data_IF_683498153834
#
_entry.id   IF_683498153834
#
_cell.length_a   1.000
_cell.length_b   1.000
_cell.length_c   1.000
_cell.angle_alpha   90.00
_cell.angle_beta   90.00
_cell.angle_gamma   90.00
#
_symmetry.space_group_name_H-M   'P 1'
#
loop_
_entity.id
_entity.type
_entity.pdbx_description
1 polymer ?
#
# COMPACT_ATOMS: atom_id res chain seq x y z
N UNK A 1 22.86 -14.41 11.03
CA UNK A 1 22.57 -13.72 9.92
C UNK A 1 22.91 -14.58 8.84
N UNK A 2 21.21 -13.79 8.26
CA UNK A 2 21.59 -14.41 6.99
C UNK A 2 22.39 -13.52 5.82
N UNK A 3 22.81 -13.80 4.90
CA UNK A 3 24.22 -13.50 4.36
C UNK A 3 23.22 -12.96 2.73
N UNK A 4 23.16 -11.73 2.74
CA UNK A 4 22.53 -11.63 1.89
C UNK A 4 23.50 -11.90 0.04
N UNK A 5 23.45 -12.49 -0.09
CA UNK A 5 22.98 -13.18 -1.79
C UNK A 5 22.67 -12.23 -2.54
N UNK A 6 23.36 -11.49 -3.21
CA UNK A 6 23.34 -10.80 -4.29
C UNK A 6 22.77 -11.57 -5.47
N UNK A 7 21.62 -11.00 -5.89
CA UNK A 7 21.49 -11.53 -7.54
C UNK A 7 22.49 -11.13 -8.52
N UNK A 8 22.63 -11.91 -9.54
CA UNK A 8 23.64 -11.40 -10.75
C UNK A 8 22.20 -10.75 -11.57
N UNK A 9 22.77 -9.34 -11.74
CA UNK A 9 21.70 -9.03 -12.24
C UNK A 9 22.00 -9.11 -14.05
N UNK A 10 20.69 -9.01 -14.93
CA UNK A 10 20.70 -8.94 -16.44
C UNK A 10 21.28 -7.81 -16.77
N UNK A 11 22.24 -8.12 -17.69
CA UNK A 11 22.67 -7.24 -18.95
C UNK A 11 21.59 -7.19 -20.14
N UNK A 12 20.63 -5.81 -19.70
CA UNK A 12 19.53 -5.19 -20.72
C UNK A 12 20.29 -4.02 -21.25
N UNK A 13 19.81 -3.81 -22.52
CA UNK A 13 20.07 -2.22 -22.95
C UNK A 13 19.70 -1.19 -22.09
N UNK A 14 18.68 -1.18 -21.67
CA UNK A 14 18.01 0.17 -20.71
C UNK A 14 19.06 -0.12 -19.43
N UNK A 15 19.01 -1.04 -18.46
CA UNK A 15 20.44 -0.91 -17.18
C UNK A 15 21.87 -0.41 -17.86
N UNK A 16 22.35 -0.85 -19.17
CA UNK A 16 23.70 -0.19 -19.62
C UNK A 16 23.71 1.22 -19.92
N UNK A 17 22.72 1.52 -20.22
CA UNK A 17 22.00 3.20 -20.48
C UNK A 17 22.10 3.92 -19.58
N UNK A 18 21.65 3.41 -18.21
CA UNK A 18 21.48 3.77 -17.10
C UNK A 18 22.85 3.83 -16.34
N UNK A 19 23.14 3.49 -15.98
CA UNK A 19 24.74 2.93 -15.82
C UNK A 19 25.56 3.73 -16.43
N UNK A 20 25.47 3.90 -17.48
CA UNK A 20 26.54 4.86 -18.22
C UNK A 20 26.22 6.15 -17.94
N UNK A 21 24.91 6.33 -17.35
CA UNK A 21 24.37 8.17 -17.27
C UNK A 21 24.82 7.79 -15.76
N UNK A 22 24.82 7.11 -14.59
CA UNK A 22 25.53 7.47 -13.55
C UNK A 22 26.77 7.41 -13.43
N UNK A 23 27.39 6.99 -14.57
CA UNK A 23 28.78 6.53 -14.03
C UNK A 23 29.51 8.22 -14.49
N UNK A 24 28.52 9.11 -15.05
CA UNK A 24 28.84 10.30 -15.59
C UNK A 24 28.27 11.34 -14.15
N UNK A 25 27.24 11.27 -13.69
CA UNK A 25 26.82 11.71 -13.08
C UNK A 25 25.82 11.21 -11.67
N UNK A 26 27.32 10.85 -10.69
CA UNK A 26 26.82 9.76 -9.51
C UNK A 26 26.63 9.99 -8.66
N UNK A 27 26.05 11.35 -8.40
CA UNK A 27 25.20 12.06 -7.19
C UNK A 27 24.13 12.67 -7.93
N UNK A 28 23.41 12.39 -8.94
CA UNK A 28 22.58 12.34 -9.55
C UNK A 28 21.22 11.38 -9.15
N UNK A 29 20.66 11.81 -8.19
CA UNK A 29 19.79 11.11 -7.53
C UNK A 29 18.51 10.19 -8.14
N UNK A 30 17.82 11.18 -9.33
CA UNK A 30 16.60 10.62 -10.25
C UNK A 30 17.45 9.66 -10.88
N UNK A 31 19.12 9.76 -11.28
CA UNK A 31 19.22 8.12 -12.23
C UNK A 31 19.17 6.85 -11.00
N UNK A 32 19.62 7.02 -9.96
CA UNK A 32 19.18 6.06 -9.25
C UNK A 32 18.23 5.65 -9.00
N UNK A 33 17.05 6.55 -8.84
CA UNK A 33 15.52 6.17 -9.06
C UNK A 33 14.92 5.66 -10.40
N UNK A 34 15.69 5.82 -11.14
CA UNK A 34 15.66 5.22 -12.71
C UNK A 34 16.08 4.10 -12.89
N UNK A 35 17.47 3.62 -12.45
CA UNK A 35 17.81 2.51 -12.46
C UNK A 35 16.78 1.71 -10.83
N UNK A 36 16.27 2.20 -9.96
CA UNK A 36 15.54 1.07 -9.28
C UNK A 36 14.31 1.02 -9.69
N UNK A 37 13.56 1.77 -10.64
CA UNK A 37 12.35 1.41 -11.37
C UNK A 37 12.22 0.14 -12.31
N UNK A 38 13.54 0.31 -13.00
CA UNK A 38 14.15 -0.80 -14.05
C UNK A 38 14.55 -2.10 -13.28
N UNK A 39 14.93 -1.77 -12.48
CA UNK A 39 15.02 -3.44 -11.72
C UNK A 39 13.83 -3.71 -11.20
N UNK A 40 12.92 -3.19 -10.10
CA UNK A 40 11.63 -3.57 -9.50
C UNK A 40 10.79 -4.39 -11.24
N UNK A 41 11.24 -3.16 -12.19
CA UNK A 41 10.25 -3.93 -13.27
C UNK A 41 10.77 -5.39 -13.88
N UNK A 42 11.89 -5.84 -13.51
CA UNK A 42 12.32 -6.94 -13.65
C UNK A 42 12.19 -8.27 -12.74
N UNK A 43 11.72 -7.41 -11.39
CA UNK A 43 11.79 -8.43 -10.04
C UNK A 43 12.74 -8.18 -8.91
N UNK A 44 13.78 -7.62 -9.42
CA UNK A 44 14.95 -7.74 -8.41
C UNK A 44 14.65 -6.45 -7.81
N UNK A 45 13.54 -6.81 -6.74
CA UNK A 45 12.93 -5.75 -5.38
C UNK A 45 14.52 -5.32 -4.57
N UNK A 46 15.18 -6.50 -4.01
CA UNK A 46 16.42 -5.84 -3.28
C UNK A 46 17.48 -4.98 -3.65
N UNK A 47 17.64 -4.90 -5.23
CA UNK A 47 18.63 -3.92 -5.65
C UNK A 47 17.92 -2.94 -5.85
N UNK A 48 16.71 -3.13 -6.41
CA UNK A 48 15.81 -1.65 -6.52
C UNK A 48 15.97 -0.73 -5.34
N UNK A 49 15.87 -1.68 -4.23
CA UNK A 49 15.56 -0.78 -2.85
C UNK A 49 17.42 -0.28 -2.46
N UNK A 50 18.09 -0.81 -3.00
CA UNK A 50 19.55 0.03 -2.61
C UNK A 50 19.69 1.10 -3.61
N UNK A 51 19.05 0.45 -4.92
CA UNK A 51 19.15 2.11 -5.86
C UNK A 51 18.21 3.58 -4.93
N UNK A 52 17.33 2.79 -4.39
CA UNK A 52 16.05 4.00 -3.81
C UNK A 52 16.86 4.28 -2.66
N UNK A 53 17.73 3.88 -2.03
CA UNK A 53 18.45 3.90 -1.04
C UNK A 53 19.65 4.90 -0.89
N UNK A 54 21.07 4.84 -2.17
CA UNK A 54 20.99 5.71 -2.64
C UNK A 54 20.46 7.40 -3.29
N UNK A 55 18.96 7.02 -4.20
CA UNK A 55 18.78 8.27 -4.21
C UNK A 55 18.29 8.89 -2.88
N UNK A 56 17.95 8.17 -1.69
CA UNK A 56 17.62 9.07 -0.29
C UNK A 56 18.66 9.67 0.01
N UNK A 57 20.10 8.84 -0.08
CA UNK A 57 21.37 9.43 0.62
C UNK A 57 21.96 10.99 -0.21
N UNK A 58 21.51 10.89 -1.28
CA UNK A 58 21.78 11.86 -2.00
C UNK A 58 20.49 13.28 -1.28
N UNK A 59 19.56 12.72 -2.25
CA UNK A 59 18.35 13.40 -1.77
C UNK A 59 17.49 13.12 -0.72
N UNK A 60 17.50 13.61 0.67
CA UNK A 60 16.63 12.79 1.86
C UNK A 60 15.35 13.40 1.95
N UNK A 61 15.01 14.42 1.00
CA UNK A 61 13.55 15.05 1.26
C UNK A 61 12.51 14.79 0.00
N UNK A 62 13.10 14.47 -1.16
CA UNK A 62 12.27 13.43 -1.93
C UNK A 62 11.02 12.32 -1.19
N UNK A 63 10.14 12.85 -0.91
CA UNK A 63 9.05 11.67 -1.04
C UNK A 63 8.80 10.31 -1.54
N UNK A 64 9.19 10.28 -3.00
CA UNK A 64 8.86 9.46 -4.05
C UNK A 64 9.95 8.13 -3.47
N UNK A 65 11.13 8.60 -3.09
CA UNK A 65 12.05 7.75 -3.09
C UNK A 65 12.07 6.71 -2.00
N UNK A 66 11.09 7.36 -1.22
CA UNK A 66 10.67 6.63 0.29
C UNK A 66 9.74 5.72 0.03
N UNK A 67 8.71 6.16 -0.56
CA UNK A 67 7.46 5.39 -1.35
C UNK A 67 7.78 4.27 -1.95
N UNK A 68 8.95 4.50 -2.94
CA UNK A 68 9.43 3.34 -3.93
C UNK A 68 10.01 2.32 -3.09
N UNK A 69 10.86 2.76 -2.60
CA UNK A 69 11.75 1.99 -1.45
C UNK A 69 10.65 0.85 -0.50
N UNK A 70 10.03 1.42 -0.05
CA UNK A 70 8.74 1.26 1.14
C UNK A 70 8.13 -0.27 0.33
N UNK A 71 7.77 0.18 -1.09
CA UNK A 71 6.90 -0.93 -1.53
C UNK A 71 7.80 -1.96 -2.06
N UNK A 72 9.34 -1.77 -2.45
CA UNK A 72 10.10 -3.27 -2.21
C UNK A 72 9.94 -3.59 -1.29
N UNK A 73 10.07 -2.96 0.34
CA UNK A 73 10.39 -4.01 1.25
C UNK A 73 8.82 -4.59 1.42
N UNK A 74 7.72 -4.17 0.79
CA UNK A 74 6.93 -5.01 1.58
C UNK A 74 6.90 -6.00 0.38
N UNK A 75 6.87 -5.76 -0.75
CA UNK A 75 7.32 -6.70 -1.70
C UNK A 75 8.02 -8.01 -1.14
N UNK A 76 8.83 -7.34 -0.72
CA UNK A 76 10.23 -8.99 0.05
C UNK A 76 9.46 -8.82 1.80
N UNK A 77 8.85 -9.03 1.92
CA UNK A 77 8.02 -9.32 3.05
C UNK A 77 9.01 -8.19 4.59
N UNK A 78 9.54 -7.31 4.02
CA UNK A 78 10.43 -6.25 5.22
C UNK A 78 9.16 -5.33 5.77
N UNK A 79 7.80 -5.66 6.29
CA UNK A 79 6.51 -4.63 6.51
C UNK A 79 6.66 -3.86 7.28
N UNK A 80 8.22 -3.99 8.55
CA UNK A 80 8.43 -2.86 9.14
C UNK A 80 9.01 -2.17 8.95
N UNK A 81 10.25 -2.57 7.68
CA UNK A 81 10.58 -1.62 7.00
C UNK A 81 9.89 -0.47 6.48
N UNK A 82 8.73 -1.13 5.86
CA UNK A 82 7.79 -0.58 4.46
C UNK A 82 7.22 0.94 5.52
N UNK A 83 6.62 0.05 6.18
CA UNK A 83 5.74 1.04 7.36
C UNK A 83 6.89 2.64 7.60
N UNK A 84 7.84 2.19 8.03
CA UNK A 84 9.06 3.10 8.44
C UNK A 84 9.23 4.35 7.59
N UNK A 85 9.33 3.31 6.37
CA UNK A 85 9.83 4.49 5.15
C UNK A 85 8.04 5.37 3.92
N UNK A 86 6.95 4.27 4.30
CA UNK A 86 5.86 4.86 3.92
C UNK A 86 5.19 6.11 5.04
N UNK A 87 5.64 5.93 6.44
CA UNK A 87 5.64 7.07 7.48
C UNK A 87 6.70 7.91 7.24
N UNK A 88 7.73 8.21 6.83
CA UNK A 88 8.99 9.43 6.42
C UNK A 88 7.99 9.83 5.28
N UNK A 89 7.48 9.03 3.91
CA UNK A 89 6.80 9.89 2.67
C UNK A 89 5.64 10.33 2.96
N UNK A 90 4.69 9.80 4.07
CA UNK A 90 3.42 10.52 4.28
C UNK A 90 3.54 12.22 5.18
N UNK A 91 4.99 11.80 5.81
CA UNK A 91 5.00 13.48 6.33
C UNK A 91 5.61 14.44 5.39
N UNK A 92 6.48 14.00 4.00
CA UNK A 92 6.77 14.65 3.36
C UNK A 92 5.76 15.05 2.51
N UNK A 93 4.80 14.19 1.83
CA UNK A 93 3.60 14.22 1.12
C UNK A 93 2.74 13.78 1.80
N UNK A 94 1.54 14.63 2.68
CA UNK A 94 0.75 13.91 3.06
C UNK A 94 -0.79 13.62 2.26
N UNK A 95 -0.58 14.18 0.80
CA UNK A 95 -1.73 14.10 0.15
C UNK A 95 -1.61 13.02 -0.94
N UNK A 96 -0.95 12.01 -0.99
CA UNK A 96 -0.34 11.20 -1.78
C UNK A 96 -1.46 9.72 -1.16
N UNK A 97 -2.43 9.79 -1.65
CA UNK A 97 -3.48 8.25 -1.85
C UNK A 97 -2.33 6.90 -1.34
N UNK A 98 -1.29 6.73 -2.37
CA UNK A 98 -0.67 5.28 -2.50
C UNK A 98 0.05 5.55 -1.19
N UNK A 99 0.26 6.36 -0.92
CA UNK A 99 1.65 5.89 0.73
C UNK A 99 0.60 5.93 1.78
N UNK A 100 -0.20 6.35 1.79
CA UNK A 100 -1.56 5.74 2.85
C UNK A 100 -1.55 4.63 2.86
N UNK A 101 -2.39 4.45 1.85
CA UNK A 101 -3.19 3.39 1.36
C UNK A 101 -2.26 2.13 2.02
N UNK A 102 -0.55 2.14 0.75
CA UNK A 102 0.56 0.91 1.65
C UNK A 102 0.54 0.99 2.93
N UNK A 103 0.55 2.32 3.51
CA UNK A 103 1.01 2.06 5.00
C UNK A 103 0.37 1.36 6.11
N UNK A 104 -0.95 1.76 5.84
CA UNK A 104 -1.77 0.90 6.20
C UNK A 104 -1.89 -0.58 6.16
N UNK A 105 -1.48 -0.90 4.77
CA UNK A 105 -1.29 -2.27 4.50
C UNK A 105 -0.44 -2.70 5.45
N UNK A 106 1.03 -2.13 5.30
CA UNK A 106 1.98 -2.27 5.69
C UNK A 106 1.77 -2.74 7.66
N UNK A 107 0.88 -1.62 8.19
CA UNK A 107 0.37 -1.96 9.63
C UNK A 107 -0.58 -3.26 9.76
N UNK A 108 -1.35 -3.49 8.85
CA UNK A 108 -2.48 -4.50 8.45
C UNK A 108 -1.40 -6.25 8.75
N UNK A 109 -0.16 -6.33 7.93
CA UNK A 109 0.63 -6.84 7.39
C UNK A 109 1.31 -7.43 9.14
N UNK A 110 1.81 -6.48 9.79
CA UNK A 110 1.96 -6.34 11.25
C UNK A 110 1.30 -6.83 12.13
N UNK A 111 0.48 -6.67 11.75
CA UNK A 111 -1.04 -6.85 12.73
C UNK A 111 -1.15 -5.38 14.09
N UNK A 112 -0.82 -4.12 13.45
CA UNK A 112 -1.04 -3.78 14.15
C UNK A 112 -2.29 -2.42 13.77
N UNK A 113 -3.40 -3.26 14.06
CA UNK A 113 -4.91 -2.89 13.62
C UNK A 113 -5.25 -1.65 13.60
N UNK A 114 -4.80 -0.95 14.86
CA UNK A 114 -4.94 0.83 14.92
C UNK A 114 -4.31 1.60 14.00
N UNK A 115 -3.16 1.37 13.87
CA UNK A 115 -2.25 1.99 13.01
C UNK A 115 -2.99 1.84 12.12
N UNK A 116 -3.22 0.39 11.64
CA UNK A 116 -4.00 0.18 10.22
C UNK A 116 -5.22 1.21 9.51
N UNK A 117 -6.29 1.49 10.85
CA UNK A 117 -7.40 2.05 10.88
C UNK A 117 -6.81 3.87 10.88
N UNK A 118 -5.86 4.10 11.26
CA UNK A 118 -5.76 5.50 11.13
C UNK A 118 -5.38 5.39 9.88
N UNK A 119 -4.23 5.07 9.49
CA UNK A 119 -3.87 5.16 8.08
C UNK A 119 -5.11 5.10 7.29
N UNK A 120 -6.07 4.09 7.15
CA UNK A 120 -7.00 3.49 5.92
C UNK A 120 -7.69 5.47 5.94
N UNK A 121 -8.27 5.45 7.25
CA UNK A 121 -9.04 6.99 7.54
C UNK A 121 -8.33 7.96 6.45
N UNK A 122 -7.13 8.34 6.87
CA UNK A 122 -6.60 9.08 6.08
C UNK A 122 -6.42 8.95 4.58
N UNK A 123 -6.60 7.55 3.95
CA UNK A 123 -6.28 7.44 2.97
C UNK A 123 -7.60 7.29 2.35
N UNK A 124 -8.60 7.37 3.17
CA UNK A 124 -10.14 7.46 2.58
C UNK A 124 -10.72 8.55 1.92
N UNK A 125 -9.71 9.61 3.07
CA UNK A 125 -10.03 10.98 2.55
C UNK A 125 -9.93 11.43 1.46
N UNK A 126 -8.94 11.03 0.87
CA UNK A 126 -7.83 11.00 -0.47
C UNK A 126 -8.54 10.77 -1.62
N UNK A 127 -9.80 9.63 -1.50
CA UNK A 127 -9.92 8.72 -2.58
C UNK A 127 -10.68 10.00 -4.13
N UNK A 128 -10.77 9.54 -4.57
CA UNK A 128 -10.68 10.61 -6.28
C UNK A 128 -11.79 9.23 -7.18
N UNK A 129 -11.55 8.25 -7.42
CA UNK A 129 -12.23 7.09 -8.10
C UNK A 129 -12.94 5.97 -7.53
N UNK A 130 -13.60 5.41 -7.77
CA UNK A 130 -14.68 4.11 -7.67
C UNK A 130 -13.51 3.16 -7.19
N UNK A 131 -12.44 3.15 -7.83
CA UNK A 131 -11.16 2.29 -7.85
C UNK A 131 -10.41 2.62 -6.18
N UNK A 132 -10.37 3.53 -5.85
CA UNK A 132 -9.66 3.74 -4.81
C UNK A 132 -10.54 3.81 -3.77
N UNK A 133 -11.86 4.03 -3.91
CA UNK A 133 -12.65 3.45 -2.72
C UNK A 133 -12.88 2.15 -2.33
N UNK A 134 -13.03 1.44 -3.22
CA UNK A 134 -13.07 -0.26 -3.54
C UNK A 134 -11.76 -0.89 -2.82
N UNK A 135 -10.37 -0.40 -3.31
CA UNK A 135 -9.11 -0.62 -2.69
C UNK A 135 -8.55 -0.95 -1.21
N UNK A 136 -9.68 1.05 -0.60
CA UNK A 136 -9.10 1.17 0.73
C UNK A 136 -10.04 0.80 1.53
N UNK A 137 -11.60 0.67 0.92
CA UNK A 137 -12.71 0.53 2.23
C UNK A 137 -12.06 -1.53 2.58
N UNK A 138 -11.68 -2.06 1.32
CA UNK A 138 -11.83 -3.90 1.88
C UNK A 138 -10.81 -4.00 2.77
N UNK A 139 -9.84 -3.21 2.95
CA UNK A 139 -8.43 -3.45 3.61
C UNK A 139 -8.97 -2.88 5.26
N UNK A 140 -9.58 -1.42 5.07
CA UNK A 140 -10.31 -0.63 5.94
C UNK A 140 -11.00 -1.87 6.61
N UNK A 141 -12.15 -1.92 5.78
CA UNK A 141 -13.40 -3.15 6.60
C UNK A 141 -12.77 -4.17 7.38
N UNK A 142 -11.62 -4.80 6.89
CA UNK A 142 -11.25 -6.16 7.16
C UNK A 142 -10.07 -5.92 8.82
N UNK A 143 -9.72 -4.33 8.59
CA UNK A 143 -8.94 -3.78 9.68
C UNK A 143 -9.89 -3.66 10.88
N UNK A 144 -10.94 -3.19 10.82
CA UNK A 144 -12.27 -2.68 11.63
C UNK A 144 -12.44 -4.16 12.62
N UNK A 145 -13.25 -5.16 11.47
CA UNK A 145 -13.31 -6.38 12.03
C UNK A 145 -12.31 -7.13 13.47
N UNK A 146 -11.08 -6.82 12.76
CA UNK A 146 -10.05 -7.52 13.36
C UNK A 146 -9.52 -6.80 14.64
N UNK A 147 -10.53 -5.18 14.74
CA UNK A 147 -10.44 -4.66 16.29
C UNK A 147 -11.66 -4.82 16.56
N UNK A 148 -12.82 -5.79 16.36
CA UNK A 148 -13.94 -6.01 16.92
C UNK A 148 -15.06 -4.67 16.58
N UNK A 149 -14.57 -3.69 15.61
CA UNK A 149 -15.26 -2.64 15.46
C UNK A 149 -17.04 -2.53 14.38
N UNK A 150 -17.34 -3.77 14.65
CA UNK A 150 -18.41 -4.41 13.53
C UNK A 150 -19.32 -3.41 13.19
N UNK A 151 -19.80 -2.56 13.72
CA UNK A 151 -20.42 -1.54 13.59
C UNK A 151 -19.82 -0.28 12.37
N UNK A 152 -18.70 0.28 12.74
CA UNK A 152 -17.83 1.22 12.31
C UNK A 152 -17.75 0.53 11.02
N UNK A 153 -17.34 -0.62 10.90
CA UNK A 153 -16.80 -1.68 9.54
C UNK A 153 -18.27 -1.98 8.59
N UNK A 154 -19.35 -2.00 8.80
CA UNK A 154 -20.89 -2.40 8.51
C UNK A 154 -20.95 -0.78 7.73
N UNK A 155 -20.71 0.47 8.23
CA UNK A 155 -20.83 1.17 8.29
C UNK A 155 -20.13 2.08 6.48
N UNK A 156 -18.80 1.50 6.33
CA UNK A 156 -18.11 1.48 5.58
C UNK A 156 -18.35 0.81 4.15
N UNK A 157 -19.02 0.04 4.54
CA UNK A 157 -20.41 -1.00 3.25
C UNK A 157 -20.88 0.26 2.24
N UNK A 158 -21.75 1.03 3.14
CA UNK A 158 -22.52 2.24 2.64
C UNK A 158 -22.37 2.88 1.20
N UNK A 159 -21.56 2.93 1.04
CA UNK A 159 -20.75 3.91 0.04
C UNK A 159 -20.42 2.73 -0.72
N UNK A 160 -20.74 1.22 -0.90
CA UNK A 160 -20.38 0.55 -1.94
C UNK A 160 -21.95 0.55 -2.47
N UNK A 161 -22.27 0.57 -3.69
CA UNK A 161 -23.20 0.45 -4.62
C UNK A 161 -23.14 -0.42 -5.71
N UNK A 162 -24.15 -1.23 -6.49
CA UNK A 162 -24.30 -1.94 -7.54
C UNK A 162 -23.73 -1.71 -8.53
N UNK A 163 -23.56 0.05 -8.97
CA UNK A 163 -23.09 -0.16 -10.04
C UNK A 163 -21.97 0.99 -10.06
N UNK A 164 -20.91 0.77 -8.71
CA UNK A 164 -19.96 1.23 -9.20
C UNK A 164 -18.84 1.26 -10.37
N UNK A 165 -18.45 2.47 -10.83
CA UNK A 165 -17.67 2.68 -12.31
C UNK A 165 -16.11 1.82 -12.31
N UNK A 166 -16.33 0.61 -11.49
CA UNK A 166 -14.51 0.41 -11.34
C UNK A 166 -13.81 -0.24 -12.54
N UNK A 167 -12.87 0.13 -12.90
CA UNK A 167 -12.22 0.38 -14.11
C UNK A 167 -11.22 -0.60 -13.99
N UNK A 168 -9.96 -0.60 -12.56
CA UNK A 168 -9.23 -2.06 -12.87
C UNK A 168 -9.48 -2.81 -11.93
N UNK A 169 -9.23 -4.05 -13.30
CA UNK A 169 -9.02 -5.37 -12.13
C UNK A 169 -9.14 -5.75 -11.05
N UNK A 170 -7.92 -5.43 -10.59
CA UNK A 170 -8.05 -5.47 -9.33
C UNK A 170 -8.70 -4.79 -8.13
N UNK A 171 -9.19 -3.85 -8.56
CA UNK A 171 -10.04 -2.86 -7.79
C UNK A 171 -11.35 -3.27 -7.68
N UNK A 172 -11.74 -3.68 -9.31
CA UNK A 172 -12.75 -5.03 -9.21
C UNK A 172 -12.83 -6.30 -8.24
N UNK A 173 -11.77 -7.13 -7.95
CA UNK A 173 -11.85 -7.99 -7.45
C UNK A 173 -12.24 -7.63 -5.79
N UNK A 174 -11.58 -6.50 -5.01
CA UNK A 174 -11.78 -5.84 -3.98
C UNK A 174 -13.55 -5.85 -4.17
N UNK A 175 -14.27 -4.86 -5.07
CA UNK A 175 -15.38 -4.51 -5.10
C UNK A 175 -16.39 -5.54 -5.08
N UNK A 176 -16.06 -6.73 -5.75
CA UNK A 176 -16.72 -8.44 -5.48
C UNK A 176 -16.72 -8.63 -4.00
N UNK A 177 -15.71 -8.57 -3.36
CA UNK A 177 -15.70 -9.09 -1.99
C UNK A 177 -16.01 -8.31 -1.55
N UNK A 178 -16.04 -7.06 -1.28
CA UNK A 178 -17.26 -6.06 -0.39
C UNK A 178 -18.57 -5.84 -0.86
N UNK A 179 -19.23 -6.42 -2.22
CA UNK A 179 -20.27 -6.57 -2.06
C UNK A 179 -20.84 -8.04 -1.49
N UNK A 180 -20.00 -9.11 -1.07
CA UNK A 180 -20.21 -10.29 -0.09
C UNK A 180 -20.41 -9.81 1.21
N UNK A 181 -18.95 -8.88 1.68
CA UNK A 181 -19.40 -8.79 2.80
C UNK A 181 -20.71 -7.97 3.25
N UNK A 182 -20.76 -6.60 2.19
CA UNK A 182 -22.44 -5.49 2.81
C UNK A 182 -23.56 -7.01 2.73
N UNK A 183 -23.69 -8.23 1.48
CA UNK A 183 -24.83 -8.98 1.86
C UNK A 183 -24.76 -9.84 3.15
N UNK A 184 -23.13 -10.29 3.35
CA UNK A 184 -23.04 -11.11 4.68
C UNK A 184 -23.58 -9.86 6.17
N UNK A 185 -23.22 -8.52 6.13
CA UNK A 185 -23.69 -8.00 7.30
C UNK A 185 -25.17 -7.54 7.09
N UNK A 186 -25.97 -7.86 6.04
CA UNK A 186 -27.47 -7.41 5.76
C UNK A 186 -27.55 -8.61 6.34
N UNK A 187 -27.70 -10.05 5.90
CA UNK A 187 -28.88 -10.90 6.75
C UNK A 187 -28.10 -11.24 8.50
N UNK A 188 -26.59 -10.99 8.68
CA UNK A 188 -26.62 -10.86 9.79
C UNK A 188 -27.75 -9.80 10.97
N UNK A 189 -27.97 -8.74 10.56
CA UNK A 189 -28.66 -7.77 10.62
C UNK A 189 -29.95 -7.94 11.00
N UNK A 190 -30.67 -8.80 9.77
CA UNK A 190 -32.06 -9.42 9.99
C UNK A 190 -32.16 -10.70 10.61
N UNK A 191 -31.18 -11.53 11.22
CA UNK A 191 -30.75 -12.46 12.01
C UNK A 191 -30.77 -12.00 13.16
N UNK A 192 -30.62 -10.50 13.52
CA UNK A 192 -30.05 -10.43 15.26
C UNK A 192 -31.68 -10.51 15.45
N UNK A 193 -31.57 -11.37 16.37
CA UNK A 193 -32.96 -11.22 17.12
C UNK A 193 -33.46 -10.12 18.01
N UNK A 194 -34.73 -9.30 17.63
CA UNK A 194 -35.45 -8.24 18.46
C UNK A 194 -34.88 -8.80 20.29
N UNK A 195 -34.12 -7.47 20.16
CA UNK A 195 -33.84 -7.28 21.82
C UNK A 195 -34.36 -8.35 22.72
N UNK A 196 -34.02 -9.62 23.04
CA UNK A 196 -34.72 -9.78 24.71
C UNK A 196 -34.92 -9.18 25.69
N UNK A 197 -35.86 -8.37 25.76
CA UNK A 197 -36.55 -8.03 26.41
C UNK A 197 -36.83 -9.01 27.75
N UNK A 198 -35.66 -8.77 28.59
CA UNK A 198 -36.36 -9.54 30.03
C UNK A 198 -37.23 -8.64 31.08
N UNK A 199 -38.45 -9.07 30.51
CA UNK A 199 -39.33 -8.76 31.58
C UNK A 199 -39.05 -9.71 32.96
#
# INVERSE_FOLDING_TARGET
>A
VASWERNELPTTPELTAIDEKIAKDPENAELHKERGLLLAGLGYYREAAECYSRAIAINPFNWEYYRHRAHRFVSCGYFADGAADFTIASRLNPNDWNVWYHLGLSYFLLGMYDKADWAYTRCAALNKTADDICAVTDWHYMTLKRLGKDEEAAKLLDEITEDMPVSDEVANSYYQRLRVYKGAEHNNAAQKPEAWTLD
#
